data_IF_546088230190
#
_entry.id   IF_546088230190
#
_cell.length_a   1.000
_cell.length_b   1.000
_cell.length_c   1.000
_cell.angle_alpha   90.00
_cell.angle_beta   90.00
_cell.angle_gamma   90.00
#
_symmetry.space_group_name_H-M   'P 1'
#
loop_
_entity.id
_entity.type
_entity.pdbx_description
1 polymer ?
#
# COMPACT_ATOMS: atom_id res chain seq x y z
N UNK A 1 10.11 1.56 4.28
CA UNK A 1 10.50 0.45 3.47
C UNK A 1 10.78 0.62 2.34
N UNK A 2 10.07 1.80 1.64
CA UNK A 2 10.26 2.52 0.44
C UNK A 2 11.49 3.16 0.61
N UNK A 3 11.81 3.97 1.84
CA UNK A 3 12.81 5.04 1.88
C UNK A 3 14.28 3.75 2.11
N UNK A 4 14.12 2.70 2.49
CA UNK A 4 15.23 1.56 2.80
C UNK A 4 15.86 1.64 1.88
N UNK A 5 15.02 1.10 0.68
CA UNK A 5 15.54 0.41 -0.73
C UNK A 5 16.08 1.77 -1.59
N UNK A 6 15.94 2.53 -1.75
CA UNK A 6 16.18 3.97 -2.33
C UNK A 6 17.32 4.22 -1.93
N UNK A 7 17.63 3.88 -0.59
CA UNK A 7 18.69 3.83 0.44
C UNK A 7 20.20 3.32 -0.32
N UNK A 8 19.74 1.56 -0.16
CA UNK A 8 20.41 0.58 -0.30
C UNK A 8 20.73 0.37 -1.42
N UNK A 9 19.85 0.91 -3.00
CA UNK A 9 20.36 0.93 -4.38
C UNK A 9 21.10 2.02 -4.27
N UNK A 10 21.57 3.07 -3.79
CA UNK A 10 22.23 3.92 -4.22
C UNK A 10 23.70 3.88 -3.64
N UNK A 11 24.62 3.59 -4.66
CA UNK A 11 25.88 3.57 -4.51
C UNK A 11 26.69 4.70 -4.34
N UNK A 12 27.44 5.61 -2.96
CA UNK A 12 28.16 6.79 -2.70
C UNK A 12 27.14 7.23 -1.70
N UNK A 13 27.03 6.85 -0.43
CA UNK A 13 26.54 7.57 0.74
C UNK A 13 27.30 8.69 1.09
N UNK A 14 26.98 9.82 0.55
CA UNK A 14 27.17 11.15 0.62
C UNK A 14 26.71 12.16 1.92
N UNK A 15 27.71 12.85 2.51
CA UNK A 15 26.85 13.98 3.89
C UNK A 15 25.40 14.50 3.31
N UNK A 16 25.90 15.18 2.15
CA UNK A 16 25.00 15.52 1.64
C UNK A 16 23.83 15.07 1.15
N UNK A 17 23.19 13.83 1.26
CA UNK A 17 22.44 13.46 0.55
C UNK A 17 21.48 12.83 1.78
N UNK A 18 22.30 11.94 2.82
CA UNK A 18 21.64 11.91 3.97
C UNK A 18 21.08 13.01 5.08
N UNK A 19 21.77 14.37 4.72
CA UNK A 19 20.99 15.53 5.61
C UNK A 19 19.69 16.10 5.71
N UNK A 20 19.59 16.23 4.23
CA UNK A 20 18.36 16.64 3.83
C UNK A 20 16.73 15.26 3.76
N UNK A 21 17.83 14.17 3.73
CA UNK A 21 16.41 12.99 4.16
C UNK A 21 16.12 12.74 5.55
N UNK A 22 17.06 12.89 6.02
CA UNK A 22 16.37 12.80 7.91
C UNK A 22 15.71 13.96 7.79
N UNK A 23 16.40 15.25 7.47
CA UNK A 23 15.16 16.67 7.49
C UNK A 23 13.55 16.14 6.78
N UNK A 24 13.67 15.70 6.12
CA UNK A 24 12.52 15.08 4.92
C UNK A 24 11.92 14.07 6.07
N UNK A 25 12.38 13.20 6.39
CA UNK A 25 11.78 11.86 7.00
C UNK A 25 10.98 12.61 8.59
N UNK A 26 11.98 13.48 9.25
CA UNK A 26 11.45 14.15 10.32
C UNK A 26 10.27 15.25 10.30
N UNK A 27 10.56 15.68 8.80
CA UNK A 27 9.12 16.89 8.55
C UNK A 27 7.58 16.26 8.35
N UNK A 28 7.88 14.93 7.63
CA UNK A 28 6.75 14.31 7.68
C UNK A 28 6.37 13.63 8.40
N UNK A 29 6.95 12.68 9.29
CA UNK A 29 6.51 12.35 10.76
C UNK A 29 5.62 13.78 11.67
N UNK A 30 6.37 14.66 11.56
CA UNK A 30 6.04 16.10 12.79
C UNK A 30 4.56 16.80 11.82
N UNK A 31 4.52 16.84 10.51
CA UNK A 31 3.79 16.66 9.90
C UNK A 31 2.04 16.20 9.78
N UNK A 32 2.03 14.82 10.16
CA UNK A 32 1.58 13.60 10.39
C UNK A 32 1.22 13.39 11.78
N UNK A 33 2.35 13.72 12.97
CA UNK A 33 1.85 14.00 14.17
C UNK A 33 0.87 15.64 14.56
N UNK A 34 1.06 16.27 13.67
CA UNK A 34 0.25 17.67 13.79
C UNK A 34 -1.24 17.00 13.23
N UNK A 35 -1.05 16.64 11.37
CA UNK A 35 -2.67 16.44 11.26
C UNK A 35 -3.33 15.12 11.88
N UNK A 36 -2.76 14.13 12.76
CA UNK A 36 -3.60 13.78 13.50
C UNK A 36 -4.11 14.29 14.98
N UNK A 37 -3.27 15.12 15.91
CA UNK A 37 -3.30 15.86 16.60
C UNK A 37 -4.64 16.94 16.50
N UNK A 38 -4.27 17.51 15.73
CA UNK A 38 -5.76 18.84 14.95
C UNK A 38 -7.08 17.71 14.48
N UNK A 39 -7.82 18.01 15.66
CA UNK A 39 -8.95 17.85 15.45
C UNK A 39 -10.00 17.56 13.92
N UNK A 40 -9.89 18.90 13.41
CA UNK A 40 -10.37 19.91 12.07
C UNK A 40 -9.01 20.23 11.32
N UNK A 41 -8.60 20.12 9.86
CA UNK A 41 -7.93 20.91 9.77
C UNK A 41 -8.98 21.73 8.37
N UNK A 42 -8.80 22.99 8.80
CA UNK A 42 -9.79 23.77 7.80
C UNK A 42 -9.48 24.32 6.57
N UNK A 43 -9.41 23.43 5.89
CA UNK A 43 -9.48 23.64 4.16
C UNK A 43 -10.49 24.45 3.64
N UNK A 44 -10.34 25.93 3.44
CA UNK A 44 -11.35 26.81 2.89
C UNK A 44 -11.17 26.32 1.23
N UNK A 45 -12.09 26.01 0.56
CA UNK A 45 -12.38 25.02 -0.73
C UNK A 45 -13.43 26.44 -1.30
N UNK A 46 -12.97 27.23 -2.27
CA UNK A 46 -14.02 28.30 -2.95
C UNK A 46 -15.42 27.53 -3.17
N UNK A 47 -16.43 28.21 -3.12
CA UNK A 47 -17.63 27.53 -2.71
C UNK A 47 -18.29 27.37 -4.10
N UNK A 48 -17.42 28.40 -4.92
CA UNK A 48 -18.15 27.75 -6.85
C UNK A 48 -17.17 26.53 -7.23
N UNK A 49 -16.24 25.21 -6.14
CA UNK A 49 -15.75 24.65 -6.47
C UNK A 49 -16.42 23.36 -5.71
N UNK A 50 -17.43 23.73 -5.05
CA UNK A 50 -18.87 22.17 -4.44
C UNK A 50 -19.59 22.56 -5.39
N UNK A 51 -19.77 23.06 -6.44
CA UNK A 51 -21.06 22.34 -7.60
C UNK A 51 -20.58 22.24 -8.69
N UNK A 52 -19.20 22.38 -9.33
CA UNK A 52 -18.83 22.21 -10.31
C UNK A 52 -18.14 20.79 -10.23
N UNK A 53 -19.07 19.51 -10.65
CA UNK A 53 -18.59 18.10 -10.86
C UNK A 53 -17.10 18.10 -11.45
N UNK A 54 -16.69 18.50 -12.28
CA UNK A 54 -15.66 18.67 -12.91
C UNK A 54 -14.38 18.92 -12.45
N UNK A 55 -14.34 20.50 -12.27
CA UNK A 55 -13.12 20.67 -11.04
C UNK A 55 -12.63 20.33 -10.16
N UNK A 56 -13.70 19.76 -9.83
CA UNK A 56 -13.82 19.01 -8.01
C UNK A 56 -12.94 17.63 -8.14
N UNK A 57 -12.84 16.47 -9.52
CA UNK A 57 -12.10 15.39 -10.13
C UNK A 57 -10.26 16.30 -9.93
N UNK A 58 -10.54 17.39 -10.90
CA UNK A 58 -9.17 18.10 -11.11
C UNK A 58 -8.57 18.41 -9.62
N UNK A 59 -9.04 19.04 -8.82
CA UNK A 59 -8.57 19.26 -7.52
C UNK A 59 -8.09 18.37 -6.67
N UNK A 60 -8.89 16.59 -6.90
CA UNK A 60 -8.79 15.87 -6.14
C UNK A 60 -7.18 15.08 -6.94
N UNK A 61 -7.20 15.15 -8.39
CA UNK A 61 -5.99 14.64 -8.61
C UNK A 61 -4.56 15.99 -8.51
N UNK A 62 -4.86 17.13 -9.00
CA UNK A 62 -3.92 18.04 -8.43
C UNK A 62 -3.44 17.93 -7.21
N UNK A 63 -4.19 18.22 -6.25
CA UNK A 63 -4.02 17.17 -4.59
C UNK A 63 -3.14 16.41 -4.59
N UNK A 64 -3.40 15.08 -4.89
CA UNK A 64 -2.76 13.84 -5.07
C UNK A 64 -1.57 13.68 -5.59
N UNK A 65 -1.40 14.28 -6.79
CA UNK A 65 -0.38 14.83 -7.59
C UNK A 65 0.96 15.87 -7.04
N UNK A 66 0.11 16.93 -6.56
CA UNK A 66 1.20 17.50 -6.03
C UNK A 66 1.76 17.40 -4.98
N UNK A 67 0.69 16.46 -3.81
CA UNK A 67 1.41 15.86 -2.62
C UNK A 67 2.59 15.32 -2.78
N UNK A 68 2.19 14.32 -3.96
CA UNK A 68 3.00 13.04 -4.22
C UNK A 68 4.54 13.87 -4.90
N UNK A 69 4.60 14.83 -6.08
CA UNK A 69 5.33 15.63 -6.24
C UNK A 69 6.14 16.53 -5.49
N UNK A 70 5.68 16.93 -4.06
CA UNK A 70 6.50 17.65 -3.27
C UNK A 70 7.13 16.46 -2.34
N UNK A 71 6.58 15.59 -1.87
CA UNK A 71 7.58 14.62 -1.33
C UNK A 71 8.63 13.87 -2.30
N UNK A 72 8.72 13.79 -3.48
CA UNK A 72 9.83 13.68 -4.53
C UNK A 72 11.15 14.50 -4.49
N UNK A 73 10.15 15.96 -4.35
CA UNK A 73 11.74 16.86 -4.24
C UNK A 73 12.05 16.68 -3.03
N UNK A 74 11.80 16.10 -1.93
CA UNK A 74 11.81 16.01 -0.78
C UNK A 74 12.84 14.43 -0.46
N UNK A 75 13.20 14.11 -1.91
CA UNK A 75 14.04 12.71 -1.60
C UNK A 75 13.05 11.69 -1.36
N UNK A 76 11.79 11.54 -0.81
CA UNK A 76 10.97 10.27 -0.04
C UNK A 76 10.03 9.98 -1.50
N UNK A 77 9.47 8.78 -1.06
CA UNK A 77 8.54 8.08 -2.05
C UNK A 77 7.06 9.13 -2.35
N UNK A 78 7.02 9.43 -3.87
CA UNK A 78 5.52 9.83 -3.73
C UNK A 78 4.20 9.20 -3.27
N UNK A 79 4.11 7.81 -3.66
CA UNK A 79 3.18 7.18 -2.73
C UNK A 79 2.96 7.69 -1.39
N UNK A 80 3.71 8.26 -0.69
CA UNK A 80 3.90 8.92 0.52
C UNK A 80 3.26 9.95 0.60
N UNK A 81 3.36 10.85 -0.21
CA UNK A 81 2.97 12.39 -0.56
C UNK A 81 1.49 11.89 -0.70
N UNK A 82 1.24 11.19 -1.77
CA UNK A 82 -0.11 11.14 -2.50
C UNK A 82 -1.16 10.65 -0.95
N UNK A 83 -0.31 9.25 0.19
CA UNK A 83 -1.14 9.09 1.12
C UNK A 83 -1.45 10.16 2.18
N UNK A 84 0.12 11.23 2.59
CA UNK A 84 -0.61 12.10 3.20
C UNK A 84 -1.59 13.34 2.94
N UNK A 85 -1.19 13.49 1.42
CA UNK A 85 -2.51 14.45 0.97
C UNK A 85 -4.07 13.61 1.36
N UNK A 86 -4.08 12.57 0.87
CA UNK A 86 -5.48 12.19 1.63
C UNK A 86 -5.81 11.78 2.93
N UNK A 87 -5.02 11.74 3.67
CA UNK A 87 -5.21 11.98 4.95
C UNK A 87 -6.09 13.42 5.39
N UNK A 88 -5.14 14.66 4.67
CA UNK A 88 -5.02 15.89 5.33
C UNK A 88 -6.12 16.12 4.62
N UNK A 89 -6.63 15.84 3.19
CA UNK A 89 -8.17 15.85 3.00
C UNK A 89 -9.21 15.52 3.61
N UNK A 90 -8.99 14.06 3.90
CA UNK A 90 -9.88 13.47 4.74
C UNK A 90 -10.38 14.20 6.16
N UNK A 91 -9.22 15.07 6.67
CA UNK A 91 -9.65 15.66 7.57
C UNK A 91 -10.51 16.94 7.55
N UNK A 92 -10.70 17.39 6.54
CA UNK A 92 -11.34 18.68 6.19
C UNK A 92 -12.85 18.34 6.25
N UNK A 93 -13.48 19.02 6.58
CA UNK A 93 -14.88 19.60 6.55
C UNK A 93 -15.28 19.53 5.30
N UNK A 94 -15.02 20.12 4.35
CA UNK A 94 -15.66 20.98 3.10
C UNK A 94 -14.73 19.73 2.00
N UNK A 95 -14.50 18.26 2.12
CA UNK A 95 -13.86 17.53 1.20
C UNK A 95 -14.98 16.49 0.71
N UNK A 96 -15.81 16.02 1.47
CA UNK A 96 -16.79 14.69 1.87
C UNK A 96 -17.10 14.77 -0.19
N UNK A 97 -17.36 15.83 -0.39
CA UNK A 97 -17.42 15.56 -1.91
C UNK A 97 -17.20 15.07 -2.60
N UNK A 98 -15.30 15.73 -2.33
CA UNK A 98 -14.45 14.83 -2.88
C UNK A 98 -13.96 13.41 -2.71
N UNK A 99 -13.98 13.07 -1.94
CA UNK A 99 -14.20 11.15 -2.18
C UNK A 99 -15.25 10.89 -2.78
N UNK A 100 -15.97 11.27 -2.68
CA UNK A 100 -17.14 10.51 -3.41
C UNK A 100 -16.99 10.09 -4.96
N UNK A 101 -15.99 11.43 -5.59
CA UNK A 101 -15.66 11.58 -7.14
C UNK A 101 -14.79 10.98 -7.44
N UNK A 102 -13.91 10.80 -6.23
CA UNK A 102 -12.28 10.04 -6.25
C UNK A 102 -12.66 8.64 -6.30
N UNK A 103 -13.54 7.93 -5.78
CA UNK A 103 -13.77 6.17 -5.62
C UNK A 103 -14.31 5.57 -7.40
N UNK A 104 -14.56 6.27 -8.73
CA UNK A 104 -13.97 5.64 -9.43
C UNK A 104 -12.92 5.88 -10.05
N UNK A 105 -12.05 6.50 -10.06
CA UNK A 105 -10.41 6.75 -10.31
C UNK A 105 -9.96 5.73 -9.69
N UNK A 106 -10.36 5.75 -8.46
CA UNK A 106 -9.42 4.47 -7.62
C UNK A 106 -9.51 3.40 -7.77
N UNK A 107 -10.75 2.97 -8.26
CA UNK A 107 -11.30 1.45 -9.15
C UNK A 107 -10.52 1.35 -10.12
N UNK A 108 -10.77 2.20 -11.08
CA UNK A 108 -10.16 2.59 -12.22
C UNK A 108 -8.28 2.36 -12.18
N UNK A 109 -7.62 3.22 -11.89
CA UNK A 109 -6.50 3.06 -11.16
C UNK A 109 -5.75 1.65 -10.20
N UNK A 110 -7.29 0.78 -9.25
CA UNK A 110 -6.64 -0.62 -8.65
C UNK A 110 -6.90 -1.57 -10.14
N UNK A 111 -8.03 -1.31 -11.05
CA UNK A 111 -7.73 -2.41 -12.33
C UNK A 111 -6.63 -2.37 -13.33
N UNK A 112 -6.08 -1.13 -13.33
CA UNK A 112 -5.14 -1.20 -14.26
C UNK A 112 -3.30 -1.14 -13.94
N UNK A 113 -3.73 -1.44 -12.22
CA UNK A 113 -2.24 -1.84 -11.65
C UNK A 113 -2.18 -3.30 -11.71
N UNK A 114 -3.40 -3.78 -11.38
CA UNK A 114 -3.23 -4.88 -11.49
C UNK A 114 -2.86 -6.04 -12.20
N UNK A 115 -3.61 -5.56 -13.82
CA UNK A 115 -3.47 -5.87 -15.03
C UNK A 115 -2.25 -5.48 -15.48
N UNK A 116 -1.23 -4.46 -14.70
CA UNK A 116 -0.17 -4.43 -15.31
C UNK A 116 0.73 -5.00 -14.74
N UNK A 117 0.52 -5.77 -13.12
CA UNK A 117 1.14 -6.86 -13.06
C UNK A 117 0.71 -7.99 -13.49
N UNK A 118 0.03 -8.47 -13.66
CA UNK A 118 -0.98 -9.33 -14.62
C UNK A 118 0.01 -9.81 -15.62
N UNK A 119 0.21 -8.42 -16.67
CA UNK A 119 1.33 -8.90 -18.07
C UNK A 119 2.54 -8.61 -17.79
N UNK A 120 3.63 -8.28 -16.15
CA UNK A 120 4.46 -8.68 -16.47
C UNK A 120 4.93 -10.58 -15.54
N UNK A 121 3.93 -10.90 -14.96
CA UNK A 121 3.96 -12.01 -15.05
C UNK A 121 4.46 -13.51 -15.46
N UNK A 122 5.51 -14.15 -15.84
CA UNK A 122 6.23 -14.51 -16.82
C UNK A 122 5.15 -16.33 -16.26
N UNK A 123 4.38 -16.58 -17.82
CA UNK A 123 4.29 -17.83 -17.45
C UNK A 123 4.78 -18.94 -17.61
N UNK A 124 6.15 -18.88 -18.63
CA UNK A 124 7.44 -20.03 -18.58
C UNK A 124 7.83 -20.15 -16.75
N UNK A 125 7.88 -18.95 -16.19
CA UNK A 125 8.32 -19.11 -14.74
C UNK A 125 7.37 -19.53 -13.66
N UNK A 126 6.14 -19.60 -14.29
CA UNK A 126 5.08 -19.75 -13.20
C UNK A 126 5.05 -21.67 -13.28
N UNK A 127 5.31 -21.79 -14.74
CA UNK A 127 4.87 -23.43 -14.80
C UNK A 127 6.02 -24.01 -14.26
N UNK A 128 7.42 -24.17 -14.40
CA UNK A 128 8.51 -24.78 -13.78
C UNK A 128 8.47 -24.45 -12.37
N UNK A 129 8.18 -23.64 -11.34
CA UNK A 129 7.95 -22.99 -10.24
C UNK A 129 6.82 -23.30 -9.59
N UNK A 130 5.68 -24.08 -10.07
CA UNK A 130 4.79 -23.80 -9.47
C UNK A 130 4.44 -24.34 -7.66
N UNK A 131 4.81 -25.64 -7.93
CA UNK A 131 5.23 -26.03 -6.54
C UNK A 131 6.01 -25.49 -5.45
N UNK A 132 7.31 -24.59 -5.73
CA UNK A 132 7.92 -23.50 -4.56
C UNK A 132 6.59 -22.46 -4.42
N UNK A 133 6.38 -22.04 -5.66
CA UNK A 133 5.33 -20.99 -5.68
C UNK A 133 3.77 -20.98 -4.60
N UNK A 134 3.29 -21.97 -4.67
CA UNK A 134 1.97 -23.17 -3.65
C UNK A 134 2.82 -23.08 -2.41
N UNK A 135 4.11 -23.36 -2.14
CA UNK A 135 4.38 -24.20 -1.00
C UNK A 135 5.06 -22.18 -0.52
N UNK A 136 5.45 -21.47 -0.73
CA UNK A 136 5.13 -20.27 0.02
C UNK A 136 4.06 -19.72 0.33
N UNK A 137 3.31 -19.52 -0.68
CA UNK A 137 2.11 -18.80 -0.35
C UNK A 137 1.28 -19.67 0.38
N UNK A 138 0.99 -20.92 0.64
CA UNK A 138 0.29 -22.16 2.06
C UNK A 138 1.35 -21.37 2.99
N UNK A 139 2.62 -21.24 3.54
CA UNK A 139 3.51 -20.55 4.13
C UNK A 139 2.91 -19.31 4.71
N UNK A 140 3.04 -18.69 3.99
CA UNK A 140 2.30 -16.99 4.07
C UNK A 140 1.37 -17.23 4.65
N UNK A 141 -0.06 -17.81 3.95
CA UNK A 141 -1.16 -17.57 4.64
C UNK A 141 -1.54 -18.25 5.90
N UNK A 142 -0.85 -19.41 6.46
CA UNK A 142 -0.49 -19.98 7.52
C UNK A 142 0.10 -18.93 8.86
N UNK A 143 1.28 -18.51 8.05
CA UNK A 143 2.01 -17.97 9.12
C UNK A 143 1.38 -16.73 9.75
N UNK A 144 0.42 -16.05 8.21
CA UNK A 144 0.30 -14.93 8.93
C UNK A 144 -0.88 -14.56 9.40
N UNK A 145 -1.77 -15.53 9.10
CA UNK A 145 -2.84 -16.03 9.73
C UNK A 145 -2.69 -16.24 11.37
N UNK A 146 -1.65 -16.76 11.47
CA UNK A 146 -1.04 -17.40 12.97
C UNK A 146 -0.50 -16.12 13.89
N UNK A 147 0.78 -15.55 13.12
CA UNK A 147 0.61 -14.13 13.98
C UNK A 147 -0.59 -13.78 14.21
N UNK A 148 -1.18 -13.13 13.23
CA UNK A 148 -2.41 -12.31 13.56
C UNK A 148 -3.55 -12.37 14.68
N UNK A 149 -3.62 -13.74 14.25
CA UNK A 149 -4.48 -14.77 15.62
C UNK A 149 -3.68 -14.54 16.80
N UNK A 150 -3.05 -14.93 16.75
CA UNK A 150 -2.25 -14.64 18.30
C UNK A 150 -2.32 -12.75 18.76
N UNK A 151 -1.95 -12.12 18.07
CA UNK A 151 -2.05 -10.47 18.04
C UNK A 151 -3.34 -10.40 18.82
N UNK A 152 -4.12 -10.61 17.70
CA UNK A 152 -5.39 -10.65 18.22
C UNK A 152 -5.91 -11.26 20.04
N UNK A 153 -5.39 -12.47 20.31
CA UNK A 153 -5.76 -13.39 21.70
C UNK A 153 -5.03 -12.38 22.39
N UNK A 154 -4.04 -11.86 21.88
CA UNK A 154 -3.15 -11.09 23.13
C UNK A 154 -4.21 -10.05 23.75
N UNK A 155 -4.77 -9.44 22.52
CA UNK A 155 -5.78 -7.98 22.52
C UNK A 155 -7.19 -8.61 23.20
N UNK A 156 -7.13 -10.13 23.57
CA UNK A 156 -8.57 -10.56 24.72
C UNK A 156 -9.68 -10.49 23.39
N UNK A 157 -9.26 -10.35 22.13
CA UNK A 157 -10.44 -10.94 21.43
C UNK A 157 -10.59 -12.60 21.63
N UNK A 158 -11.74 -13.28 21.50
CA UNK A 158 -12.32 -14.65 21.84
C UNK A 158 -11.59 -15.26 20.49
N UNK A 159 -11.03 -16.57 20.98
CA UNK A 159 -10.61 -17.66 20.02
C UNK A 159 -11.03 -18.04 18.24
N UNK A 160 -12.03 -18.12 18.53
CA UNK A 160 -13.33 -17.80 16.95
C UNK A 160 -12.99 -16.70 16.37
N UNK A 161 -12.57 -15.48 17.18
CA UNK A 161 -12.76 -14.37 16.22
C UNK A 161 -11.02 -13.57 15.71
N UNK A 162 -10.60 -14.26 16.96
CA UNK A 162 -9.03 -14.23 16.72
C UNK A 162 -8.73 -15.19 15.22
N UNK A 163 -8.79 -16.09 14.87
CA UNK A 163 -8.83 -17.11 14.36
C UNK A 163 -9.29 -16.58 12.54
N UNK A 164 -10.37 -15.78 12.82
CA UNK A 164 -11.37 -15.02 11.82
C UNK A 164 -10.47 -14.13 10.92
N UNK A 165 -9.92 -13.20 12.33
CA UNK A 165 -9.73 -11.73 12.33
C UNK A 165 -8.42 -12.45 11.60
N UNK A 166 -7.28 -12.99 11.60
CA UNK A 166 -5.83 -13.53 11.06
C UNK A 166 -5.79 -14.04 9.93
N UNK A 167 -7.48 -14.63 9.64
CA UNK A 167 -7.52 -15.20 8.23
C UNK A 167 -7.83 -14.50 7.52
N UNK A 168 -8.74 -13.12 7.50
CA UNK A 168 -8.66 -12.15 7.20
C UNK A 168 -7.60 -10.94 6.54
N UNK A 169 -6.46 -10.57 7.48
CA UNK A 169 -4.82 -10.42 7.20
C UNK A 169 -4.03 -11.26 6.89
N UNK A 170 -4.02 -12.61 6.15
CA UNK A 170 -3.42 -12.77 5.66
C UNK A 170 -2.44 -12.72 4.68
N UNK A 171 -3.21 -12.13 3.39
CA UNK A 171 -2.62 -11.33 2.66
C UNK A 171 -1.44 -10.73 2.63
N UNK A 172 -0.55 -10.63 1.23
CA UNK A 172 0.16 -9.80 1.45
C UNK A 172 -0.20 -8.92 0.46
N UNK A 173 0.44 -7.49 1.10
CA UNK A 173 -0.48 -6.24 0.52
C UNK A 173 0.49 -6.26 -0.91
N UNK A 174 -0.77 -5.14 -1.22
CA UNK A 174 -0.55 -4.19 -2.57
C UNK A 174 1.10 -3.46 -2.83
N UNK A 175 1.20 -3.00 -1.57
CA UNK A 175 2.75 -1.96 -1.70
C UNK A 175 3.12 -3.21 -1.49
N UNK A 176 3.79 -4.41 -1.33
CA UNK A 176 4.77 -5.50 -1.68
C UNK A 176 4.81 -5.05 -3.35
N UNK A 177 4.14 -5.53 -4.00
CA UNK A 177 4.07 -5.51 -5.74
C UNK A 177 4.92 -4.45 -5.36
N UNK A 178 4.71 -2.82 -4.95
CA UNK A 178 5.44 -1.39 -5.59
C UNK A 178 6.99 -1.50 -5.01
N UNK A 179 6.92 -2.02 -4.25
CA UNK A 179 8.37 -1.98 -3.71
C UNK A 179 9.06 -3.33 -4.20
N UNK A 180 8.73 -4.51 -4.65
CA UNK A 180 9.33 -5.43 -5.86
C UNK A 180 9.91 -4.89 -6.90
N UNK A 181 9.01 -4.32 -7.56
CA UNK A 181 9.32 -3.04 -8.59
C UNK A 181 10.32 -2.27 -8.49
N UNK A 182 10.42 -1.50 -7.60
CA UNK A 182 11.72 -0.42 -7.13
C UNK A 182 12.90 -1.00 -6.98
N UNK A 183 12.37 -2.12 -6.19
CA UNK A 183 14.01 -2.90 -6.11
C UNK A 183 14.18 -3.45 -6.78
N UNK A 184 13.52 -3.95 -8.34
CA UNK A 184 14.22 -4.13 -9.26
C UNK A 184 14.38 -3.00 -10.45
N UNK A 185 14.10 -2.20 -10.16
CA UNK A 185 14.34 -0.85 -11.38
C UNK A 185 16.32 -0.41 -10.31
N UNK A 186 16.32 -0.43 -9.17
CA UNK A 186 17.17 -0.58 -8.13
C UNK A 186 18.47 -1.24 -8.29
N UNK A 187 18.26 -2.54 -9.00
CA UNK A 187 19.41 -3.50 -9.61
C UNK A 187 19.61 -3.89 -7.92
N UNK A 188 18.74 -4.04 -7.12
CA UNK A 188 18.75 -5.04 -6.07
C UNK A 188 18.32 -6.18 -5.88
N UNK A 189 17.36 -6.88 -6.84
CA UNK A 189 16.92 -8.09 -6.59
C UNK A 189 17.51 -8.47 -8.15
N UNK A 190 17.60 -9.91 -8.27
CA UNK A 190 17.52 -10.36 -9.39
C UNK A 190 16.17 -10.78 -10.06
N UNK A 191 16.17 -10.97 -11.58
CA UNK A 191 14.83 -11.18 -12.62
C UNK A 191 14.26 -12.70 -11.49
N UNK A 192 15.07 -13.60 -11.24
CA UNK A 192 14.17 -14.79 -10.37
C UNK A 192 13.53 -14.14 -9.52
N UNK A 193 14.00 -13.69 -8.47
CA UNK A 193 13.65 -13.23 -7.09
C UNK A 193 12.45 -12.00 -7.36
N UNK A 194 12.46 -11.59 -8.45
CA UNK A 194 11.38 -10.23 -8.67
C UNK A 194 10.03 -11.20 -9.20
N UNK A 195 10.45 -12.22 -10.71
CA UNK A 195 9.35 -13.21 -10.47
C UNK A 195 8.92 -14.30 -9.56
N UNK A 196 9.95 -14.58 -8.56
CA UNK A 196 9.00 -15.53 -7.67
C UNK A 196 8.38 -14.26 -6.64
N UNK A 197 8.73 -13.02 -6.42
CA UNK A 197 8.11 -12.11 -5.38
C UNK A 197 6.60 -11.89 -6.14
N UNK A 198 6.54 -11.41 -7.68
CA UNK A 198 5.38 -11.19 -8.42
C UNK A 198 4.18 -12.45 -8.08
N UNK A 199 4.87 -13.62 -8.77
CA UNK A 199 3.70 -14.48 -8.75
C UNK A 199 3.06 -15.44 -7.34
N UNK A 200 4.05 -14.78 -6.22
CA UNK A 200 3.70 -15.45 -4.53
C UNK A 200 2.83 -13.94 -4.25
N UNK A 201 2.77 -12.80 -4.36
CA UNK A 201 2.04 -11.84 -4.28
C UNK A 201 0.81 -12.27 -4.43
N UNK A 202 0.91 -12.11 -6.06
CA UNK A 202 -0.21 -12.05 -7.06
C UNK A 202 -1.38 -13.94 -6.43
N UNK A 203 -0.66 -14.83 -6.57
CA UNK A 203 -1.34 -15.86 -6.13
C UNK A 203 -1.77 -15.98 -4.45
N UNK A 204 -1.12 -15.25 -3.62
CA UNK A 204 -1.52 -15.06 -2.15
C UNK A 204 -2.58 -14.32 -2.08
N UNK A 205 -3.02 -13.12 -3.19
CA UNK A 205 -4.19 -11.92 -2.83
C UNK A 205 -5.61 -13.18 -3.81
N UNK A 206 -5.20 -13.88 -5.11
CA UNK A 206 -6.24 -14.38 -5.44
C UNK A 206 -7.07 -15.85 -4.38
N UNK A 207 -5.64 -16.34 -4.24
CA UNK A 207 -6.03 -17.83 -2.70
C UNK A 207 -6.86 -17.18 -1.83
N UNK A 208 -6.43 -15.56 -0.87
CA UNK A 208 -7.08 -15.10 0.39
C UNK A 208 -8.25 -15.73 0.45
N UNK A 209 -8.98 -15.16 -0.42
CA UNK A 209 -11.07 -15.65 -0.71
C UNK A 209 -11.14 -16.68 0.24
N UNK A 210 -10.34 -17.60 -0.77
CA UNK A 210 -10.55 -19.54 -0.62
C UNK A 210 -10.07 -19.58 1.14
N UNK A 211 -9.03 -19.49 1.33
CA UNK A 211 -8.77 -19.73 2.84
C UNK A 211 -9.09 -18.87 3.71
N UNK A 212 -9.72 -17.67 3.78
CA UNK A 212 -11.08 -17.22 4.16
C UNK A 212 -12.21 -17.73 4.44
N UNK A 213 -12.41 -18.03 3.31
CA UNK A 213 -14.11 -19.28 3.22
C UNK A 213 -13.61 -20.92 3.87
N UNK A 214 -12.88 -21.18 4.05
CA UNK A 214 -12.16 -22.51 4.27
C UNK A 214 -11.95 -22.06 5.96
N UNK A 215 -11.96 -21.60 6.41
CA UNK A 215 -11.15 -20.71 7.94
C UNK A 215 -12.72 -20.56 8.69
N UNK A 216 -13.42 -20.06 7.62
CA UNK A 216 -15.01 -19.46 8.52
C UNK A 216 -15.69 -20.76 8.33
N UNK A 217 -15.52 -21.78 7.55
CA UNK A 217 -16.21 -22.91 7.45
C UNK A 217 -15.74 -23.25 8.34
N UNK A 218 -14.30 -23.76 9.11
CA UNK A 218 -14.12 -24.40 10.23
C UNK A 218 -14.51 -23.86 11.87
N UNK A 219 -14.55 -22.53 11.51
CA UNK A 219 -14.92 -22.27 13.01
C UNK A 219 -16.37 -21.92 13.02
N UNK A 220 -17.13 -22.17 12.30
CA UNK A 220 -18.24 -21.94 12.43
C UNK A 220 -19.57 -23.35 11.69
N UNK A 221 -18.71 -23.97 11.79
CA UNK A 221 -19.29 -25.59 11.96
C UNK A 221 -20.00 -25.97 13.54
#
# INVERSE_FOLDING_TARGET
MLLTINFIGRETLTLNKILPLIISTIGITILLGIVFTNKKINFHFPNKLKDDHEAQVFVGLLLCFGFGWLTQILHLSAAIGALIGGIIIAKSNSTQWLEAKLIPFRVFFLSLFFLSIGLQINGDFLTHHVGLIFLIVAIILLVNSAINAFVFRLLKVSWRNSIYAGALLSQIGEFSLVLCIVAKTQNLVNDFWYQLTLNVVSATMLLTAIWINIIRKFIYK
#
